data_IF_437691712045
#
_entry.id   IF_437691712045
#
_cell.length_a   1.000
_cell.length_b   1.000
_cell.length_c   1.000
_cell.angle_alpha   90.00
_cell.angle_beta   90.00
_cell.angle_gamma   90.00
#
_symmetry.space_group_name_H-M   'P 1'
#
loop_
_entity.id
_entity.type
_entity.pdbx_description
1 polymer ?
#
# COMPACT_ATOMS: atom_id res chain seq x y z
N UNK A 1 8.11 18.84 -16.59
CA UNK A 1 7.50 20.17 -15.64
C UNK A 1 5.96 19.62 -15.09
N UNK A 2 5.62 18.72 -13.77
CA UNK A 2 4.57 18.90 -13.11
C UNK A 2 3.62 20.21 -12.75
N UNK A 3 4.55 21.53 -12.92
CA UNK A 3 3.60 22.79 -12.72
C UNK A 3 3.45 22.75 -10.51
N UNK A 4 3.59 21.99 -10.10
CA UNK A 4 3.09 21.81 -8.43
C UNK A 4 4.18 23.09 -8.38
N UNK A 5 3.40 23.74 -7.34
CA UNK A 5 4.14 24.96 -6.62
C UNK A 5 3.56 25.16 -5.08
N UNK A 6 4.31 25.24 -4.40
CA UNK A 6 3.89 25.39 -2.64
C UNK A 6 3.64 27.01 -2.79
N UNK A 7 2.75 27.42 -2.63
CA UNK A 7 2.25 28.16 -2.19
C UNK A 7 2.17 29.09 -0.53
N UNK A 8 1.71 28.36 0.20
CA UNK A 8 1.91 28.67 1.54
C UNK A 8 2.62 27.45 2.30
N UNK A 9 2.95 27.39 3.68
CA UNK A 9 3.33 26.47 4.75
C UNK A 9 2.80 26.39 5.98
N UNK A 10 2.22 26.53 6.42
CA UNK A 10 2.00 26.74 7.61
C UNK A 10 2.91 25.86 8.78
N UNK A 11 3.89 26.35 9.19
CA UNK A 11 5.03 26.07 10.08
C UNK A 11 4.98 25.40 11.42
N UNK A 12 3.39 25.89 11.88
CA UNK A 12 2.46 25.46 13.18
C UNK A 12 2.50 24.03 12.96
N UNK A 13 2.06 23.43 11.75
CA UNK A 13 1.52 22.88 11.49
C UNK A 13 2.62 21.36 11.02
N UNK A 14 3.66 21.52 10.96
CA UNK A 14 4.70 20.65 10.46
C UNK A 14 5.57 19.70 10.97
N UNK A 15 5.25 19.59 12.44
CA UNK A 15 4.91 18.04 13.28
C UNK A 15 3.98 17.49 12.82
N UNK A 16 2.51 17.48 12.35
CA UNK A 16 1.67 16.60 11.92
C UNK A 16 2.06 16.04 10.34
N UNK A 17 2.90 16.76 9.81
CA UNK A 17 3.29 16.13 8.08
C UNK A 17 3.84 14.70 8.50
N UNK A 18 3.90 13.81 7.24
CA UNK A 18 4.00 12.52 7.12
C UNK A 18 5.62 12.41 7.34
N UNK A 19 6.65 11.78 7.84
CA UNK A 19 7.58 11.65 8.09
C UNK A 19 8.49 11.13 6.70
N UNK A 20 7.77 11.08 6.14
CA UNK A 20 8.50 10.45 4.50
C UNK A 20 8.05 11.90 4.08
N UNK A 21 7.97 12.72 4.29
CA UNK A 21 7.53 14.20 3.09
C UNK A 21 8.66 15.43 3.56
N UNK A 22 9.41 15.50 2.63
CA UNK A 22 10.08 16.75 3.04
C UNK A 22 9.22 18.21 2.02
N UNK A 23 9.47 19.25 3.30
CA UNK A 23 8.41 20.30 2.42
C UNK A 23 9.52 21.12 1.79
N UNK A 24 9.24 20.33 0.42
CA UNK A 24 9.81 21.32 -0.81
C UNK A 24 8.85 20.53 -2.22
N UNK A 25 8.80 21.46 -3.47
CA UNK A 25 8.00 20.87 -3.79
C UNK A 25 8.24 19.71 -4.73
N UNK A 26 9.51 19.22 -4.51
CA UNK A 26 10.52 17.92 -5.37
C UNK A 26 9.91 16.91 -4.08
N UNK A 27 9.73 17.23 -2.61
CA UNK A 27 9.51 16.70 -1.93
C UNK A 27 7.70 15.98 -1.43
N UNK A 28 6.96 17.15 -1.87
CA UNK A 28 5.99 17.16 -2.16
C UNK A 28 4.82 15.84 -3.33
N UNK A 29 6.03 16.75 -4.00
CA UNK A 29 5.55 15.73 -5.68
C UNK A 29 6.12 14.26 -5.50
N UNK A 30 7.02 13.84 -5.04
CA UNK A 30 7.68 12.44 -4.61
C UNK A 30 6.87 11.67 -3.81
N UNK A 31 5.78 12.55 -2.77
CA UNK A 31 4.82 11.85 -1.90
C UNK A 31 3.83 11.69 -2.36
N UNK A 32 3.60 12.57 -3.52
CA UNK A 32 2.48 12.04 -4.27
C UNK A 32 2.43 11.03 -4.95
N UNK A 33 4.08 10.85 -5.99
CA UNK A 33 3.93 9.94 -6.60
C UNK A 33 3.51 8.26 -6.18
N UNK A 34 4.03 8.68 -4.91
CA UNK A 34 3.96 7.07 -3.67
C UNK A 34 2.17 6.92 -3.12
N UNK A 35 1.42 7.88 -3.60
CA UNK A 35 -0.20 7.69 -3.74
C UNK A 35 -0.66 6.95 -4.67
N UNK A 36 0.22 7.03 -5.98
CA UNK A 36 -0.70 6.27 -7.23
C UNK A 36 -0.59 4.71 -7.30
N UNK A 37 -1.28 4.07 -8.56
CA UNK A 37 -1.20 2.83 -8.58
C UNK A 37 0.28 2.21 -9.50
N UNK A 38 0.98 1.54 -9.17
CA UNK A 38 2.51 1.21 -9.92
C UNK A 38 2.02 1.07 -11.56
N UNK A 39 2.29 1.37 -12.33
CA UNK A 39 2.15 0.85 -13.41
C UNK A 39 2.12 -0.54 -13.83
N UNK A 40 3.06 -1.05 -13.49
CA UNK A 40 3.39 -2.84 -14.12
C UNK A 40 2.41 -3.69 -13.03
N UNK A 41 1.43 -2.82 -12.36
CA UNK A 41 0.16 -3.67 -11.77
C UNK A 41 -0.71 -3.98 -12.51
N UNK A 42 -1.16 -5.17 -11.98
CA UNK A 42 -2.20 -6.45 -13.12
C UNK A 42 -3.44 -5.26 -13.39
N UNK A 43 -3.78 -4.93 -14.31
CA UNK A 43 -5.01 -4.99 -14.80
C UNK A 43 -5.01 -3.13 -14.76
N UNK A 44 -4.34 -2.80 -14.46
CA UNK A 44 -3.97 -1.10 -14.16
C UNK A 44 -5.03 -0.60 -15.40
N UNK A 45 -4.91 -0.28 -16.66
CA UNK A 45 -5.57 0.03 -17.59
C UNK A 45 -7.05 -0.10 -17.32
N UNK A 46 -7.77 -1.20 -17.30
CA UNK A 46 -9.07 -1.72 -16.67
C UNK A 46 -9.32 -0.51 -15.46
N UNK A 47 -8.72 -0.91 -15.03
CA UNK A 47 -9.34 -0.34 -13.36
C UNK A 47 -8.88 1.26 -14.06
N UNK A 48 -7.91 1.98 -14.72
CA UNK A 48 -8.12 3.53 -14.38
C UNK A 48 -9.41 3.86 -15.69
N UNK A 49 -9.29 3.03 -16.75
CA UNK A 49 -9.92 3.59 -17.83
C UNK A 49 -11.56 3.36 -17.14
N UNK A 50 -12.11 2.65 -16.25
CA UNK A 50 -13.48 2.43 -16.15
C UNK A 50 -13.67 4.09 -15.25
N UNK A 51 -12.49 4.61 -14.70
CA UNK A 51 -13.10 5.97 -14.14
C UNK A 51 -12.74 7.33 -14.82
N UNK A 52 -11.94 6.54 -16.25
CA UNK A 52 -12.20 7.78 -17.45
C UNK A 52 -10.50 8.45 -16.49
N UNK A 53 -9.83 7.28 -16.04
CA UNK A 53 -8.65 8.27 -15.63
C UNK A 53 -7.60 7.37 -16.43
N UNK A 54 -5.71 8.13 -16.31
CA UNK A 54 -5.07 7.28 -16.86
C UNK A 54 -3.88 7.48 -16.14
N UNK A 55 -2.89 6.58 -16.78
CA UNK A 55 -1.37 6.49 -15.57
C UNK A 55 -0.49 7.50 -15.98
N UNK A 56 -0.65 8.11 -17.48
CA UNK A 56 -0.54 9.65 -18.23
C UNK A 56 -0.91 10.86 -17.42
N UNK A 57 -1.66 10.75 -16.39
CA UNK A 57 -2.06 12.11 -16.02
C UNK A 57 -2.12 11.47 -14.28
N UNK A 58 -1.06 11.50 -13.44
CA UNK A 58 -1.03 10.75 -12.12
C UNK A 58 -1.35 12.20 -11.20
N UNK A 59 -1.28 13.07 -11.38
CA UNK A 59 -2.33 14.22 -10.61
C UNK A 59 -3.65 13.79 -10.32
N UNK A 60 -4.43 13.22 -11.82
CA UNK A 60 -5.88 13.07 -11.79
C UNK A 60 -6.35 11.88 -10.71
N UNK A 61 -5.63 10.96 -10.96
CA UNK A 61 -5.69 9.80 -9.79
C UNK A 61 -5.51 10.36 -8.36
N UNK A 62 -4.55 11.13 -8.01
CA UNK A 62 -4.19 11.63 -7.05
C UNK A 62 -5.93 13.00 -6.60
N UNK A 63 -6.41 13.47 -7.18
CA UNK A 63 -7.44 14.50 -7.50
C UNK A 63 -8.62 13.28 -7.39
N UNK A 64 -8.86 12.44 -7.77
CA UNK A 64 -9.98 11.52 -7.90
C UNK A 64 -10.12 10.90 -6.55
N UNK A 65 -8.72 10.34 -6.10
CA UNK A 65 -8.69 9.37 -4.89
C UNK A 65 -8.11 9.82 -3.67
N UNK A 66 -8.26 11.73 -3.73
CA UNK A 66 -7.46 12.64 -2.67
C UNK A 66 -6.36 12.18 -1.86
N UNK A 67 -5.75 11.38 -2.89
CA UNK A 67 -4.19 10.84 -2.26
C UNK A 67 -4.33 9.84 -1.23
N UNK A 68 -5.39 9.27 -1.24
CA UNK A 68 -5.79 8.16 0.10
C UNK A 68 -5.04 6.95 -0.12
N UNK A 69 -5.02 6.34 1.21
CA UNK A 69 -4.08 5.13 1.22
C UNK A 69 -4.35 4.59 2.52
N UNK A 70 -4.48 2.96 2.63
CA UNK A 70 -4.63 2.41 3.47
C UNK A 70 -2.96 2.68 4.48
N UNK A 71 -1.79 2.99 3.93
CA UNK A 71 -1.01 2.80 4.35
C UNK A 71 -0.94 3.96 5.89
N UNK A 72 -1.81 4.74 5.68
CA UNK A 72 -1.54 5.76 6.50
C UNK A 72 -3.05 6.95 6.65
N UNK A 73 -2.99 7.61 7.39
CA UNK A 73 -4.29 8.99 7.31
C UNK A 73 -3.81 10.07 6.98
N UNK A 74 -3.00 10.45 5.71
CA UNK A 74 -2.62 11.72 5.17
C UNK A 74 -3.63 11.51 3.95
N UNK A 75 -4.08 12.58 3.76
CA UNK A 75 -5.08 13.10 2.25
C UNK A 75 -4.74 14.28 1.37
N UNK A 76 -4.98 14.76 0.94
CA UNK A 76 -5.27 15.38 -0.54
C UNK A 76 -6.53 16.18 -0.29
N UNK A 77 -6.59 17.48 0.09
CA UNK A 77 -8.01 18.20 -0.22
C UNK A 77 -8.33 19.13 -1.29
N UNK A 78 -8.99 19.49 -1.56
CA UNK A 78 -9.13 20.21 -2.95
C UNK A 78 -9.99 21.78 -2.47
N UNK A 79 -9.34 22.81 -2.38
CA UNK A 79 -9.63 24.08 -1.69
C UNK A 79 -11.34 24.20 -1.73
N UNK A 80 -11.93 24.30 -0.93
CA UNK A 80 -13.47 24.61 -0.94
C UNK A 80 -14.16 23.42 -1.11
N UNK A 81 -13.86 22.00 -0.95
CA UNK A 81 -14.44 21.13 -0.95
C UNK A 81 -15.30 20.64 0.05
N UNK A 82 -15.82 21.11 1.00
CA UNK A 82 -16.20 20.93 2.05
C UNK A 82 -16.04 19.54 2.24
N UNK A 83 -15.42 18.68 2.12
CA UNK A 83 -14.47 16.81 2.77
C UNK A 83 -14.12 17.33 3.87
N UNK A 84 -14.37 16.29 5.07
CA UNK A 84 -13.60 15.61 5.67
C UNK A 84 -12.61 14.47 6.23
N UNK A 85 -12.10 14.37 6.84
CA UNK A 85 -11.37 12.83 7.19
C UNK A 85 -12.89 11.76 7.11
N UNK A 86 -13.50 11.78 7.88
CA UNK A 86 -14.31 11.12 8.28
C UNK A 86 -14.89 10.87 7.31
N UNK A 87 -15.44 11.54 5.86
CA UNK A 87 -16.38 11.60 5.09
C UNK A 87 -15.41 10.63 3.30
N UNK A 88 -14.26 10.75 4.10
CA UNK A 88 -13.53 10.15 2.89
C UNK A 88 -12.51 9.24 3.06
N UNK A 89 -12.01 8.97 4.38
CA UNK A 89 -10.88 7.39 4.77
C UNK A 89 -11.44 6.67 4.46
N UNK A 90 -10.30 5.60 4.10
CA UNK A 90 -10.43 3.99 3.93
C UNK A 90 -10.89 3.42 4.64
N UNK A 91 -10.67 3.29 6.51
CA UNK A 91 -10.64 2.43 7.29
C UNK A 91 -12.24 2.72 7.70
N UNK A 92 -13.07 3.55 7.39
CA UNK A 92 -14.17 3.80 7.94
C UNK A 92 -15.36 3.59 6.70
N UNK A 93 -14.85 4.18 5.64
CA UNK A 93 -16.10 4.10 4.14
C UNK A 93 -15.35 2.84 3.64
N UNK A 94 -17.34 2.24 3.11
CA UNK A 94 -16.99 1.02 2.10
C UNK A 94 -16.30 1.34 0.60
N UNK A 95 -15.77 0.13 0.41
CA UNK A 95 -14.95 0.42 -0.64
C UNK A 95 -15.79 -0.25 -1.98
N UNK A 96 -15.34 0.16 -3.39
CA UNK A 96 -15.84 0.06 -4.70
C UNK A 96 -15.89 -1.39 -4.74
N UNK A 97 -17.23 -2.58 -5.23
CA UNK A 97 -16.74 -3.96 -5.07
C UNK A 97 -16.56 -4.07 -6.30
N UNK A 98 -17.23 -2.97 -7.81
CA UNK A 98 -16.48 -2.81 -8.82
C UNK A 98 -15.71 -3.07 -9.03
N UNK A 99 -14.72 -1.53 -8.45
CA UNK A 99 -13.27 -1.43 -8.63
C UNK A 99 -12.58 -2.64 -8.31
N UNK A 100 -12.65 -3.06 -7.22
CA UNK A 100 -11.78 -4.43 -6.63
C UNK A 100 -12.32 -5.20 -7.63
N UNK A 101 -13.64 -5.73 -7.95
CA UNK A 101 -13.56 -6.66 -9.06
C UNK A 101 -12.47 -6.56 -10.39
N UNK A 102 -12.64 -5.54 -10.72
CA UNK A 102 -11.59 -4.83 -11.68
C UNK A 102 -10.40 -5.12 -11.41
N UNK A 103 -9.84 -4.93 -10.22
CA UNK A 103 -8.66 -4.59 -10.08
C UNK A 103 -7.46 -6.20 -9.68
N UNK A 104 -8.83 -7.20 -9.53
CA UNK A 104 -8.54 -8.47 -8.95
C UNK A 104 -8.50 -9.35 -10.24
N UNK A 105 -9.63 -8.91 -11.18
CA UNK A 105 -9.97 -10.07 -12.66
C UNK A 105 -9.66 -9.16 -13.94
N UNK A 106 -9.44 -7.99 -13.73
CA UNK A 106 -9.50 -7.27 -15.22
C UNK A 106 -10.81 -7.26 -15.32
N UNK A 107 -11.58 -7.34 -15.10
CA UNK A 107 -13.53 -7.48 -15.44
C UNK A 107 -13.69 -6.65 -14.23
N UNK A 108 -15.20 -6.22 -14.70
CA UNK A 108 -16.10 -5.55 -14.38
C UNK A 108 -17.59 -5.05 -14.45
N UNK A 109 -18.38 -5.14 -13.83
CA UNK A 109 -19.91 -4.65 -14.22
C UNK A 109 -19.87 -3.14 -15.52
N UNK A 110 -21.03 -3.30 -16.76
CA UNK A 110 -21.00 -2.42 -17.66
C UNK A 110 -21.23 -0.93 -16.60
N UNK A 111 -21.52 -1.29 -15.18
CA UNK A 111 -22.57 0.06 -14.47
C UNK A 111 -21.25 1.16 -14.08
N UNK A 112 -21.79 2.03 -14.16
CA UNK A 112 -20.72 3.32 -13.81
C UNK A 112 -20.87 3.26 -12.68
N UNK A 113 -19.77 3.17 -12.09
CA UNK A 113 -19.53 3.74 -10.20
C UNK A 113 -19.10 4.97 -9.74
N UNK A 114 -19.02 5.32 -9.02
CA UNK A 114 -18.18 6.38 -7.85
C UNK A 114 -16.76 6.08 -7.76
N UNK A 115 -15.71 7.20 -8.02
CA UNK A 115 -14.95 7.18 -7.35
C UNK A 115 -14.66 7.03 -5.99
N UNK A 116 -15.75 6.73 -5.15
CA UNK A 116 -15.59 6.46 -3.95
C UNK A 116 -15.00 5.60 -3.11
N UNK A 117 -13.90 6.26 -2.08
CA UNK A 117 -13.39 4.89 -1.67
C UNK A 117 -13.09 3.97 -2.11
N UNK A 118 -11.56 3.77 -2.71
CA UNK A 118 -11.01 2.53 -3.59
C UNK A 118 -9.58 2.66 -3.59
N UNK A 119 -9.03 1.70 -2.33
CA UNK A 119 -7.80 1.76 -1.95
C UNK A 119 -6.98 1.51 -2.79
N UNK A 120 -7.38 0.14 -4.23
CA UNK A 120 -6.49 0.28 -5.40
C UNK A 120 -6.06 0.81 -6.06
N UNK A 121 -6.22 2.42 -6.24
CA UNK A 121 -5.57 3.17 -6.45
C UNK A 121 -4.17 3.93 -6.19
N UNK A 122 -3.81 3.29 -4.96
CA UNK A 122 -2.64 3.34 -4.03
C UNK A 122 -1.94 2.22 -3.71
N UNK A 123 -2.67 1.35 -4.25
CA UNK A 123 -2.10 -0.13 -3.57
C UNK A 123 -0.88 -0.86 -4.06
N UNK A 124 0.30 -0.43 -3.43
CA UNK A 124 1.46 -1.51 -4.87
C UNK A 124 1.37 -2.76 -4.90
N UNK A 125 2.55 -2.95 -5.54
CA UNK A 125 2.65 -4.43 -6.39
C UNK A 125 2.12 -5.16 -7.43
N UNK A 126 2.80 -6.11 -8.29
CA UNK A 126 2.74 -6.35 -9.46
C UNK A 126 1.34 -7.59 -9.62
N UNK A 127 1.16 -8.35 -8.60
CA UNK A 127 0.20 -8.77 -8.22
C UNK A 127 -1.22 -8.87 -8.85
N UNK A 128 -2.06 -9.47 -9.44
CA UNK A 128 -3.90 -9.37 -9.48
C UNK A 128 -4.33 -9.01 -7.84
N UNK A 129 -4.58 -8.05 -7.31
CA UNK A 129 -5.15 -8.26 -5.62
C UNK A 129 -6.46 -6.83 -5.65
N UNK A 130 -7.05 -7.12 -4.48
CA UNK A 130 -7.92 -6.29 -4.19
C UNK A 130 -8.24 -6.18 -2.86
N UNK A 131 -9.02 -4.80 -2.30
CA UNK A 131 -9.19 -5.04 -0.67
C UNK A 131 -10.67 -5.04 -0.99
N UNK A 132 -11.05 -5.84 0.63
CA UNK A 132 -12.75 -6.05 0.89
C UNK A 132 -12.59 -5.98 2.53
N UNK A 133 -13.43 -5.54 2.82
CA UNK A 133 -14.61 -5.86 3.73
C UNK A 133 -15.05 -6.83 4.12
N UNK A 134 -14.64 -7.45 5.06
CA UNK A 134 -15.57 -8.57 6.05
C UNK A 134 -15.35 -8.82 7.70
N UNK A 135 -16.49 -8.89 7.89
CA UNK A 135 -16.82 -9.05 9.29
C UNK A 135 -16.14 -7.85 10.08
N UNK A 136 -16.37 -6.95 9.82
CA UNK A 136 -15.75 -5.18 10.43
C UNK A 136 -14.29 -5.24 10.02
N UNK A 137 -13.31 -6.34 9.40
CA UNK A 137 -11.89 -5.73 9.04
C UNK A 137 -11.76 -5.62 7.69
N UNK A 138 -10.93 -5.32 7.30
CA UNK A 138 -10.52 -4.87 5.88
C UNK A 138 -9.09 -6.31 5.73
N UNK A 139 -9.32 -6.67 4.34
CA UNK A 139 -8.73 -7.71 4.12
C UNK A 139 -8.13 -7.42 2.61
N UNK A 140 -6.68 -7.50 2.33
CA UNK A 140 -5.92 -7.53 1.33
C UNK A 140 -6.38 -9.50 0.71
N UNK A 141 -6.94 -9.25 -0.53
CA UNK A 141 -6.95 -10.66 -1.49
C UNK A 141 -5.45 -9.99 -2.43
N UNK A 142 -4.93 -11.60 -2.80
CA UNK A 142 -3.54 -11.54 -3.58
C UNK A 142 -3.95 -12.89 -4.61
N UNK A 143 -4.29 -12.36 -5.45
CA UNK A 143 -4.34 -13.62 -6.46
C UNK A 143 -2.84 -14.00 -7.49
N UNK A 144 -2.52 -15.25 -7.98
CA UNK A 144 -1.71 -15.94 -8.46
C UNK A 144 -0.91 -15.06 -9.99
N UNK A 145 -0.60 -15.24 -10.71
CA UNK A 145 0.01 -15.20 -12.04
C UNK A 145 -0.24 -15.91 -13.08
N UNK A 146 -0.36 -15.97 -13.94
CA UNK A 146 -0.97 -16.51 -15.35
C UNK A 146 0.64 -16.56 -16.27
N UNK A 147 1.41 -17.88 -16.45
CA UNK A 147 1.77 -18.07 -17.67
C UNK A 147 3.54 -17.62 -17.13
N UNK A 148 3.81 -17.02 -16.18
CA UNK A 148 5.34 -16.86 -15.49
C UNK A 148 5.15 -16.70 -14.01
N UNK A 149 6.46 -16.68 -13.43
CA UNK A 149 6.81 -16.81 -11.82
C UNK A 149 6.42 -18.05 -11.70
N UNK A 150 5.88 -18.01 -10.65
CA UNK A 150 5.19 -18.88 -9.83
C UNK A 150 3.80 -19.68 -10.20
N UNK A 151 3.52 -19.71 -11.75
CA UNK A 151 2.58 -20.36 -12.31
C UNK A 151 1.30 -20.31 -11.66
N UNK A 152 1.30 -19.33 -11.04
CA UNK A 152 -0.12 -19.46 -10.08
C UNK A 152 -0.33 -19.48 -8.76
N UNK A 153 1.50 -20.13 -8.11
CA UNK A 153 1.16 -20.61 -6.88
C UNK A 153 1.72 -19.61 -6.10
N UNK A 154 1.66 -18.58 -5.85
CA UNK A 154 1.81 -17.64 -5.14
C UNK A 154 1.33 -17.39 -3.75
N UNK A 155 0.01 -17.54 -3.67
CA UNK A 155 -0.94 -17.47 -2.40
C UNK A 155 -0.78 -18.86 -1.82
N UNK A 156 -0.75 -20.67 -2.38
CA UNK A 156 0.61 -20.93 -1.81
C UNK A 156 1.09 -20.65 -1.35
N UNK A 157 2.26 -19.86 -1.72
CA UNK A 157 3.96 -19.29 -1.22
C UNK A 157 3.51 -18.75 0.15
N UNK A 158 2.78 -17.87 0.03
CA UNK A 158 2.30 -17.12 1.30
C UNK A 158 1.68 -17.56 2.68
N UNK A 159 1.02 -18.52 2.20
CA UNK A 159 0.57 -19.85 3.49
C UNK A 159 1.55 -20.41 3.91
N UNK A 160 2.45 -21.11 3.23
CA UNK A 160 3.67 -21.68 3.62
C UNK A 160 4.89 -21.05 4.01
N UNK A 161 4.88 -19.68 3.80
CA UNK A 161 6.03 -18.74 4.54
C UNK A 161 5.70 -18.56 5.72
N UNK A 162 4.54 -18.04 6.28
CA UNK A 162 3.79 -17.58 7.21
C UNK A 162 3.53 -18.83 8.26
N UNK A 163 3.70 -20.28 8.12
CA UNK A 163 3.50 -21.30 8.34
C UNK A 163 4.98 -22.25 8.81
N UNK A 164 6.09 -21.74 7.82
CA UNK A 164 7.22 -21.56 8.41
C UNK A 164 8.08 -20.43 9.69
N UNK A 165 7.48 -19.10 9.48
CA UNK A 165 7.19 -18.17 10.52
C UNK A 165 6.97 -18.24 11.50
N UNK A 166 5.64 -18.96 11.67
CA UNK A 166 4.67 -19.35 12.89
C UNK A 166 5.98 -20.84 13.52
N UNK A 167 6.29 -21.39 13.58
CA UNK A 167 7.39 -22.68 13.63
C UNK A 167 8.73 -22.19 13.92
N UNK A 168 9.25 -20.94 13.49
CA UNK A 168 10.40 -20.39 13.91
C UNK A 168 10.38 -19.27 14.76
N UNK A 169 9.17 -18.80 15.55
CA UNK A 169 8.70 -17.63 16.41
C UNK A 169 8.82 -16.21 15.77
N UNK A 170 9.33 -16.25 14.24
CA UNK A 170 9.04 -15.06 13.54
C UNK A 170 7.65 -14.24 13.62
N UNK A 171 8.12 -13.30 13.78
CA UNK A 171 6.72 -12.19 13.60
C UNK A 171 6.01 -11.80 11.90
N UNK A 172 5.20 -12.38 11.68
CA UNK A 172 5.00 -12.08 10.43
C UNK A 172 3.50 -11.89 10.18
N UNK A 173 3.24 -11.26 8.87
CA UNK A 173 1.75 -10.85 8.70
C UNK A 173 0.76 -12.81 8.01
N UNK A 174 -0.48 -13.02 8.98
CA UNK A 174 -1.04 -13.85 8.63
C UNK A 174 -1.81 -14.09 7.19
N UNK A 175 -1.45 -15.10 6.98
CA UNK A 175 -1.77 -15.36 5.79
C UNK A 175 -2.95 -16.56 5.40
N UNK A 176 -3.86 -16.47 4.81
CA UNK A 176 -4.63 -17.84 4.75
C UNK A 176 -5.25 -18.22 3.11
N UNK A 177 -5.49 -19.27 2.84
CA UNK A 177 -5.72 -19.80 1.18
C UNK A 177 -7.98 -19.15 1.65
N UNK A 178 -7.90 -18.62 0.19
CA UNK A 178 -9.91 -18.72 0.30
C UNK A 178 -9.73 -18.52 -1.47
N UNK A 179 -11.14 -18.28 -1.71
CA UNK A 179 -11.50 -18.04 -3.40
C UNK A 179 -12.07 -17.03 -3.37
N UNK A 180 -11.74 -16.11 -4.41
CA UNK A 180 -12.16 -15.04 -4.88
C UNK A 180 -14.02 -14.85 -5.43
N UNK A 181 -14.65 -14.05 -5.83
CA UNK A 181 -16.17 -14.08 -6.18
C UNK A 181 -15.90 -15.44 -7.52
N UNK A 182 -14.90 -15.76 -8.33
CA UNK A 182 -15.10 -16.20 -10.05
C UNK A 182 -15.01 -17.44 -9.03
N UNK A 183 -14.47 -17.81 -8.16
CA UNK A 183 -13.78 -19.20 -7.12
C UNK A 183 -12.04 -19.42 -7.60
N UNK A 184 -11.74 -18.56 -8.11
CA UNK A 184 -10.50 -18.62 -8.11
C UNK A 184 -9.63 -18.52 -6.85
N UNK A 185 -8.47 -19.75 -6.65
CA UNK A 185 -7.78 -19.49 -5.42
C UNK A 185 -7.09 -18.08 -5.08
N UNK A 186 -6.94 -17.86 -4.04
CA UNK A 186 -6.09 -16.19 -3.62
C UNK A 186 -5.31 -16.79 -2.34
N UNK A 187 -4.73 -15.90 -1.96
CA UNK A 187 -4.19 -15.87 -0.51
C UNK A 187 -5.21 -14.55 -0.08
N UNK A 188 -5.39 -14.45 1.28
CA UNK A 188 -5.77 -13.19 1.60
C UNK A 188 -5.15 -13.03 3.65
N UNK A 189 -4.64 -11.48 3.46
CA UNK A 189 -4.47 -11.61 4.70
C UNK A 189 -5.10 -9.79 5.65
N UNK A 190 -5.36 -9.63 6.74
CA UNK A 190 -5.67 -8.56 7.47
C UNK A 190 -4.76 -7.58 7.11
N UNK A 191 -5.14 -6.30 7.01
CA UNK A 191 -4.64 -5.13 6.95
C UNK A 191 -4.07 -4.83 8.29
N UNK A 192 -2.80 -4.43 8.47
CA UNK A 192 -1.61 -4.27 9.38
C UNK A 192 -1.96 -2.75 10.08
N UNK A 193 -2.26 -2.03 9.08
CA UNK A 193 -2.28 -0.59 9.55
C UNK A 193 -3.82 0.08 9.94
N UNK A 194 -4.22 0.52 10.67
CA UNK A 194 -4.81 1.59 11.14
C UNK A 194 -5.03 3.43 11.60
N UNK A 195 -6.23 3.84 12.28
CA UNK A 195 -6.34 5.22 11.88
C UNK A 195 -4.95 5.61 13.24
N UNK A 196 -4.68 4.57 14.08
CA UNK A 196 -3.50 4.86 14.99
C UNK A 196 -2.15 4.88 14.58
N UNK A 197 -2.12 3.67 13.32
CA UNK A 197 -0.94 3.42 13.23
C UNK A 197 -0.51 3.28 11.60
N UNK A 198 0.28 4.00 11.23
CA UNK A 198 1.08 4.22 9.62
C UNK A 198 1.43 3.53 9.16
N UNK A 199 1.91 2.72 8.21
CA UNK A 199 3.14 2.20 7.70
C UNK A 199 4.01 2.62 6.85
N UNK A 200 5.33 3.14 6.94
CA UNK A 200 6.07 3.56 5.65
C UNK A 200 7.48 2.92 5.03
N UNK A 201 7.18 2.33 4.69
CA UNK A 201 8.69 1.06 3.77
C UNK A 201 9.62 1.99 3.92
N UNK A 202 10.70 1.14 4.05
CA UNK A 202 12.22 1.95 4.15
C UNK A 202 12.85 2.61 3.38
N UNK A 203 12.54 2.58 1.95
CA UNK A 203 12.93 2.92 1.01
C UNK A 203 12.31 4.67 1.06
N UNK A 204 11.40 4.77 1.34
CA UNK A 204 11.13 6.15 1.64
C UNK A 204 11.60 6.84 2.72
N UNK A 205 12.29 6.53 3.95
CA UNK A 205 13.08 6.78 4.82
C UNK A 205 14.36 6.92 4.38
N UNK A 206 15.02 5.54 3.97
CA UNK A 206 16.02 5.92 3.49
C UNK A 206 16.53 5.52 2.32
N UNK A 207 16.52 6.63 1.25
CA UNK A 207 16.73 6.72 -0.05
C UNK A 207 18.09 6.32 -0.72
N UNK A 208 19.12 6.53 0.01
CA UNK A 208 20.16 6.40 -0.36
C UNK A 208 21.19 5.35 0.67
N UNK A 209 22.36 4.93 0.74
CA UNK A 209 23.43 4.04 1.69
C UNK A 209 23.23 2.65 1.38
N UNK A 210 21.89 1.92 0.92
CA UNK A 210 21.92 0.68 0.80
C UNK A 210 21.83 0.05 2.45
N UNK A 211 21.59 -1.21 2.61
CA UNK A 211 22.07 -1.58 3.69
C UNK A 211 22.33 -1.47 5.11
N UNK A 212 23.74 -0.84 4.54
CA UNK A 212 24.22 0.05 6.02
C UNK A 212 23.54 1.14 6.49
N UNK A 213 23.20 2.13 5.39
CA UNK A 213 22.56 3.27 6.05
C UNK A 213 20.97 2.59 6.77
N UNK A 214 20.30 1.54 5.95
CA UNK A 214 18.68 1.39 7.05
C UNK A 214 19.44 0.84 8.32
N UNK A 215 20.58 -0.11 8.25
CA UNK A 215 20.86 -0.79 9.90
C UNK A 215 20.93 0.23 10.86
N UNK A 216 22.01 1.86 10.34
CA UNK A 216 22.12 3.05 11.08
C UNK A 216 20.91 3.11 11.16
N UNK A 217 20.01 3.48 10.41
CA UNK A 217 18.55 4.45 10.70
C UNK A 217 18.22 3.30 11.69
N UNK A 218 17.52 2.22 11.82
CA UNK A 218 16.83 1.53 12.31
C UNK A 218 17.76 1.30 14.05
N UNK A 219 19.04 1.66 13.90
CA UNK A 219 19.78 1.33 15.33
C UNK A 219 19.40 2.77 16.05
N UNK A 220 19.44 3.83 15.42
CA UNK A 220 18.72 5.03 15.77
C UNK A 220 17.40 5.14 16.64
N UNK A 221 16.22 4.02 15.85
CA UNK A 221 14.98 3.54 16.66
C UNK A 221 15.66 2.64 18.18
N UNK A 222 16.17 2.32 18.06
CA UNK A 222 16.89 1.36 19.54
C UNK A 222 17.05 0.23 18.86
N UNK A 223 18.01 -0.86 20.25
CA UNK A 223 18.16 -2.18 19.71
C UNK A 223 17.14 -3.28 19.43
N UNK A 224 15.78 -3.50 20.06
CA UNK A 224 14.70 -4.36 19.33
C UNK A 224 14.60 -3.71 18.19
N UNK A 225 14.28 -3.24 17.29
CA UNK A 225 14.11 -2.67 16.18
C UNK A 225 15.71 -2.95 15.19
N UNK A 226 16.61 -2.84 15.53
CA UNK A 226 17.79 -4.06 14.86
C UNK A 226 17.28 -5.14 14.80
N UNK A 227 17.11 -5.59 15.86
CA UNK A 227 16.70 -7.51 16.56
C UNK A 227 16.06 -8.25 15.18
N UNK A 228 14.71 -7.21 15.26
CA UNK A 228 13.50 -7.69 14.26
C UNK A 228 14.01 -7.44 12.50
N UNK A 229 14.73 -6.08 12.00
CA UNK A 229 15.48 -6.65 10.89
C UNK A 229 16.73 -7.79 10.47
N UNK A 230 17.05 -7.62 11.35
CA UNK A 230 18.08 -9.02 11.55
C UNK A 230 17.24 -10.21 11.50
N UNK A 231 16.32 -10.77 12.03
CA UNK A 231 15.91 -11.56 12.13
C UNK A 231 14.34 -12.19 10.76
N UNK A 232 14.14 -10.70 9.97
CA UNK A 232 13.87 -11.43 8.78
C UNK A 232 14.30 -11.25 7.58
N UNK A 233 16.08 -10.71 7.90
CA UNK A 233 16.60 -10.74 6.94
C UNK A 233 17.17 -12.11 6.67
N UNK A 234 17.51 -13.10 7.98
CA UNK A 234 17.47 -14.47 8.32
C UNK A 234 16.95 -15.23 7.99
N UNK A 235 15.28 -14.53 8.36
CA UNK A 235 14.22 -15.48 7.49
C UNK A 235 13.80 -15.27 6.09
N UNK A 236 14.53 -14.40 6.05
CA UNK A 236 14.51 -14.34 4.11
C UNK A 236 15.29 -15.33 3.76
N UNK A 237 16.90 -15.39 3.92
CA UNK A 237 17.96 -16.69 3.50
C UNK A 237 16.88 -17.51 3.31
N UNK A 238 16.29 -18.25 4.49
CA UNK A 238 15.63 -19.63 5.14
C UNK A 238 14.39 -20.10 4.11
N UNK A 239 13.81 -18.97 3.44
CA UNK A 239 12.94 -18.89 3.11
C UNK A 239 13.40 -18.77 1.51
N UNK A 240 14.54 -18.51 1.08
CA UNK A 240 14.97 -18.59 -0.31
C UNK A 240 14.25 -17.18 -0.89
N UNK A 241 13.82 -16.08 -0.34
CA UNK A 241 13.06 -14.57 -0.24
C UNK A 241 14.18 -14.01 -1.21
N UNK A 242 14.39 -13.50 -2.50
CA UNK A 242 15.05 -12.90 -3.42
C UNK A 242 14.24 -11.52 -3.95
N UNK A 243 13.00 -11.41 -3.55
CA UNK A 243 11.88 -10.48 -3.22
C UNK A 243 12.01 -8.91 -2.53
N UNK A 244 13.00 -8.93 -1.46
CA UNK A 244 13.44 -8.14 -0.22
C UNK A 244 13.49 -6.56 -0.37
N UNK A 245 13.06 -5.87 -1.23
CA UNK A 245 13.34 -4.79 -1.67
C UNK A 245 12.55 -3.66 -0.61
N UNK A 246 13.34 -2.73 -1.04
CA UNK A 246 12.91 -1.86 -0.23
C UNK A 246 11.68 -0.93 0.25
N UNK A 247 10.53 -1.37 -0.20
CA UNK A 247 9.04 -1.06 -0.65
C UNK A 247 8.48 -2.53 0.39
N UNK A 248 9.12 -3.39 0.74
CA UNK A 248 8.53 -4.96 0.80
C UNK A 248 8.41 -4.97 2.81
N UNK A 249 9.78 -4.15 3.22
CA UNK A 249 9.42 -3.55 4.86
C UNK A 249 9.54 -2.31 5.35
N UNK A 250 9.56 -1.99 6.41
CA UNK A 250 9.29 -0.98 7.45
C UNK A 250 9.29 -0.46 8.27
N UNK A 251 8.48 0.68 8.96
CA UNK A 251 8.54 0.99 10.07
C UNK A 251 7.00 1.43 10.21
N UNK A 252 6.37 0.49 11.32
CA UNK A 252 4.98 1.55 12.02
C UNK A 252 5.46 2.13 12.82
N UNK A 253 4.50 3.27 12.64
CA UNK A 253 4.32 4.77 13.32
C UNK A 253 2.95 4.71 13.99
N UNK A 254 3.27 5.41 15.33
CA UNK A 254 2.10 5.73 15.73
C UNK A 254 1.34 6.80 15.38
N UNK A 255 0.49 7.38 15.04
CA UNK A 255 -0.28 8.40 14.50
C UNK A 255 -0.77 9.65 16.06
N UNK A 256 -0.08 8.95 17.22
CA UNK A 256 -0.92 10.03 18.37
C UNK A 256 0.19 11.07 18.59
N UNK A 257 2.03 10.02 18.68
CA UNK A 257 3.27 10.81 18.59
C UNK A 257 3.60 11.80 17.56
#
# INVERSE_FOLDING_TARGET
DTGLHIIKVYKENCSFLPLNLTVSEDGVERWLRHRTIPKNRAYVDALLSKVGLSLNRPLGIIAANKGLSLNDCFWVDAEGSGDTFEKVNLYDNRFSQVLAAIAFTGYGSSIRTSLASCPEFSTNGMLPKCWRRQNGKIYLYKGGTSGFSNFGFEPYSELYVYQVAQVMGVNAIRYTLTKDLKKTLCSKCELFTSKEYSYIPIGQLVSKGGMKAIFEYYQTLGQTFVDALEDMLVFDAIICNTDRHYGNFGVLVDNKT
#
